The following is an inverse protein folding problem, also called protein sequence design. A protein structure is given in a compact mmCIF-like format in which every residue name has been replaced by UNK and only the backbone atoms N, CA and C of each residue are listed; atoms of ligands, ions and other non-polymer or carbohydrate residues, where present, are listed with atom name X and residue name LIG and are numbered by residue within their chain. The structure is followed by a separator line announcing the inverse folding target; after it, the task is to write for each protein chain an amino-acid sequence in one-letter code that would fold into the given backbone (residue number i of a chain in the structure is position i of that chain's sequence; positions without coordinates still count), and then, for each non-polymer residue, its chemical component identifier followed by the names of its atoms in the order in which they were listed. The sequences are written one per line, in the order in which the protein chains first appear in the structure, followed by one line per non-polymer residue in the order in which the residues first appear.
data_IF_325178756706
#
_entry.id   IF_325178756706
#
_cell.length_a   1.000
_cell.length_b   1.000
_cell.length_c   1.000
_cell.angle_alpha   90.00
_cell.angle_beta   90.00
_cell.angle_gamma   90.00
#
_symmetry.space_group_name_H-M   'P 1'
#
loop_
_entity.id
_entity.type
_entity.pdbx_description
1 polymer ?
#
# COMPACT_ATOMS: atom_id res chain seq x y z
N UNK A 1 23.30 -44.76 29.71
CA UNK A 1 23.02 -44.40 28.33
C UNK A 1 22.99 -43.21 28.31
N UNK A 2 23.37 -42.33 27.18
CA UNK A 2 22.63 -40.33 26.95
C UNK A 2 22.68 -40.38 25.28
N UNK A 3 21.76 -40.12 25.31
CA UNK A 3 21.31 -39.95 23.85
C UNK A 3 21.51 -38.18 23.36
N UNK A 4 22.67 -38.35 23.17
CA UNK A 4 22.86 -37.00 22.23
C UNK A 4 21.67 -36.42 21.34
N UNK A 5 20.61 -35.28 21.66
CA UNK A 5 20.21 -35.05 20.52
C UNK A 5 20.89 -33.71 19.78
N UNK A 6 21.52 -34.66 18.60
CA UNK A 6 22.00 -33.78 17.57
C UNK A 6 20.95 -32.80 16.73
N UNK A 7 20.84 -31.55 17.14
CA UNK A 7 19.88 -30.96 16.33
C UNK A 7 20.25 -30.05 14.60
N UNK A 8 19.51 -31.05 14.25
CA UNK A 8 19.24 -30.42 12.70
C UNK A 8 19.41 -29.37 12.43
N UNK A 9 20.40 -28.56 12.38
CA UNK A 9 20.63 -26.95 11.93
C UNK A 9 19.91 -27.37 10.56
N UNK A 10 18.98 -26.91 10.28
CA UNK A 10 17.84 -26.76 8.94
C UNK A 10 18.68 -26.00 8.40
N UNK A 11 19.24 -26.79 7.05
CA UNK A 11 20.09 -25.59 6.47
C UNK A 11 19.27 -23.99 6.24
N UNK A 12 20.00 -22.99 6.12
CA UNK A 12 18.98 -21.39 5.83
C UNK A 12 18.93 -21.95 3.56
N UNK A 13 18.06 -22.57 3.46
CA UNK A 13 17.35 -22.63 2.29
C UNK A 13 16.81 -21.53 2.42
N UNK A 14 17.75 -20.84 1.82
CA UNK A 14 17.70 -19.18 0.81
C UNK A 14 16.52 -18.37 1.35
N UNK A 15 16.14 -18.27 2.25
CA UNK A 15 15.33 -17.10 2.35
C UNK A 15 15.10 -16.44 0.77
N UNK A 16 14.21 -16.93 0.17
CA UNK A 16 14.00 -16.20 -1.20
C UNK A 16 13.56 -14.48 -0.79
N UNK A 17 14.52 -14.28 -0.20
CA UNK A 17 14.07 -12.60 -0.27
C UNK A 17 13.67 -12.08 -2.10
N UNK A 18 12.37 -11.82 -1.72
CA UNK A 18 11.54 -10.83 -3.26
C UNK A 18 13.22 -10.39 -3.83
N UNK A 19 13.79 -10.35 -4.58
CA UNK A 19 15.07 -9.57 -5.06
C UNK A 19 14.22 -8.33 -5.36
N UNK A 20 14.41 -7.49 -4.81
CA UNK A 20 13.94 -6.07 -4.62
C UNK A 20 14.13 -5.80 -5.90
N UNK A 21 13.80 -5.42 -6.96
CA UNK A 21 13.68 -4.36 -7.96
C UNK A 21 14.75 -3.28 -7.71
N UNK A 22 16.03 -3.50 -8.11
CA UNK A 22 16.43 -1.83 -8.17
C UNK A 22 15.56 -0.66 -8.29
N UNK A 23 15.43 0.26 -7.90
CA UNK A 23 14.62 1.19 -8.34
C UNK A 23 15.73 2.39 -9.21
N UNK A 24 14.54 2.45 -10.60
CA UNK A 24 15.07 2.51 -11.06
C UNK A 24 14.98 3.97 -11.98
N UNK A 25 13.81 5.20 -11.00
CA UNK A 25 13.02 6.15 -11.34
C UNK A 25 14.30 7.48 -11.19
N UNK A 26 14.05 8.38 -11.92
CA UNK A 26 15.44 9.51 -11.81
C UNK A 26 14.09 10.51 -11.02
N UNK A 27 15.40 11.09 -9.58
CA UNK A 27 15.08 11.92 -8.45
C UNK A 27 14.04 12.59 -8.13
N UNK A 28 13.51 13.15 -9.17
CA UNK A 28 11.61 13.89 -8.81
C UNK A 28 10.80 12.72 -8.02
N UNK A 29 10.61 11.21 -8.07
CA UNK A 29 10.09 10.37 -8.33
C UNK A 29 8.61 10.63 -8.52
N UNK A 30 7.80 11.73 -9.54
CA UNK A 30 7.36 11.73 -10.31
C UNK A 30 6.92 11.30 -11.75
N UNK A 31 7.37 10.36 -12.01
CA UNK A 31 7.55 9.06 -13.21
C UNK A 31 6.59 8.31 -13.16
N UNK A 32 5.45 7.94 -14.12
CA UNK A 32 4.51 7.56 -14.41
C UNK A 32 4.90 5.91 -15.80
N UNK A 33 4.54 5.44 -15.12
CA UNK A 33 3.73 4.37 -14.59
C UNK A 33 4.68 4.47 -13.02
N UNK A 34 4.32 4.63 -11.65
CA UNK A 34 5.66 4.48 -10.25
C UNK A 34 5.91 2.89 -10.35
N UNK A 35 7.08 2.75 -10.23
CA UNK A 35 7.32 1.38 -9.28
C UNK A 35 6.68 0.82 -8.32
N UNK A 36 6.24 -0.30 -8.03
CA UNK A 36 5.18 -0.36 -6.85
C UNK A 36 5.96 -0.10 -5.67
N UNK A 37 7.31 -0.56 -5.15
CA UNK A 37 8.21 -0.19 -4.35
C UNK A 37 8.18 0.79 -3.85
N UNK A 38 7.98 2.16 -4.95
CA UNK A 38 7.99 3.68 -4.54
C UNK A 38 6.79 4.26 -3.84
N UNK A 39 5.49 3.20 -4.31
CA UNK A 39 4.29 3.67 -3.91
C UNK A 39 4.20 2.80 -2.56
N UNK A 40 5.15 1.82 -2.47
CA UNK A 40 5.11 1.30 -0.74
C UNK A 40 5.53 2.23 0.16
N UNK A 41 6.81 2.65 -0.12
CA UNK A 41 7.45 3.69 0.64
C UNK A 41 6.31 4.73 0.98
N UNK A 42 5.62 5.57 -0.48
CA UNK A 42 5.28 6.67 0.09
C UNK A 42 4.12 6.59 1.25
N UNK A 43 3.10 5.43 0.83
CA UNK A 43 2.11 5.26 1.63
C UNK A 43 2.44 4.99 3.03
N UNK A 44 3.62 3.93 3.08
CA UNK A 44 4.06 3.76 4.46
C UNK A 44 4.90 4.79 5.34
N UNK A 45 5.67 6.08 4.32
CA UNK A 45 6.37 6.86 4.88
C UNK A 45 4.83 8.12 5.72
N UNK A 46 3.16 7.49 4.78
CA UNK A 46 2.16 8.59 5.16
C UNK A 46 1.33 7.98 6.04
N UNK A 47 1.62 6.67 6.73
CA UNK A 47 1.03 6.01 7.75
C UNK A 47 0.15 5.10 7.35
N UNK A 48 -0.46 4.60 6.28
CA UNK A 48 -1.23 4.26 5.02
C UNK A 48 -0.88 2.89 4.50
N UNK A 49 0.27 2.30 5.25
CA UNK A 49 0.74 1.17 4.47
C UNK A 49 0.00 0.18 3.60
N UNK A 50 -1.68 -0.36 4.72
CA UNK A 50 -2.71 -0.63 4.37
C UNK A 50 -3.30 -0.17 2.96
N UNK A 51 -3.08 0.84 2.31
CA UNK A 51 -4.02 1.12 1.21
C UNK A 51 -2.98 0.99 0.12
N UNK A 52 -1.54 1.18 -0.10
CA UNK A 52 -0.61 0.87 -1.16
C UNK A 52 -1.14 -0.02 -2.00
N UNK A 53 -1.44 -1.06 -2.19
CA UNK A 53 -1.94 -2.10 -2.46
C UNK A 53 -2.74 -1.72 -3.66
N UNK A 54 -4.41 -1.53 -2.66
CA UNK A 54 -5.30 -1.33 -3.51
C UNK A 54 -5.20 0.15 -4.31
N UNK A 55 -4.52 1.23 -4.16
CA UNK A 55 -4.15 1.97 -4.48
C UNK A 55 -3.56 2.00 -6.44
N UNK A 56 -2.19 1.09 -6.54
CA UNK A 56 -1.60 0.90 -7.32
C UNK A 56 -2.58 -0.73 -7.94
N UNK A 57 -2.97 -1.60 -7.38
CA UNK A 57 -3.91 -2.08 -8.38
C UNK A 57 -5.15 -1.16 -8.98
N UNK A 58 -5.47 -0.23 -8.33
CA UNK A 58 -6.83 0.09 -9.22
C UNK A 58 -5.77 0.80 -10.59
N UNK A 59 -5.01 1.66 -10.06
CA UNK A 59 -4.22 2.66 -11.36
C UNK A 59 -3.94 1.60 -12.10
N UNK A 60 -2.97 0.38 -11.77
CA UNK A 60 -2.74 -0.63 -12.56
C UNK A 60 -3.77 -1.10 -13.82
N UNK A 61 -4.79 -1.21 -13.29
CA UNK A 61 -5.84 -1.75 -13.84
C UNK A 61 -6.53 -0.87 -15.05
N UNK A 62 -6.36 0.36 -14.65
CA UNK A 62 -6.66 1.84 -15.68
C UNK A 62 -5.57 2.16 -16.19
N UNK A 63 -4.44 1.47 -16.20
CA UNK A 63 -3.32 1.81 -17.51
C UNK A 63 -2.47 3.14 -16.91
N UNK A 64 -2.96 3.99 -15.96
CA UNK A 64 -2.51 5.17 -15.49
C UNK A 64 -2.65 6.06 -16.55
N UNK A 65 -4.19 5.81 -16.61
CA UNK A 65 -4.90 6.43 -17.50
C UNK A 65 -6.09 7.12 -16.62
N UNK A 66 -6.45 8.32 -16.98
CA UNK A 66 -7.67 9.31 -16.73
C UNK A 66 -8.96 8.33 -17.71
N UNK A 67 -10.48 8.06 -16.93
CA UNK A 67 -11.51 7.86 -18.12
C UNK A 67 -11.59 8.33 -19.52
N UNK A 68 -11.03 9.53 -19.66
CA UNK A 68 -10.52 10.62 -20.92
C UNK A 68 -9.59 9.61 -21.91
N UNK A 69 -8.65 8.93 -20.95
CA UNK A 69 -7.59 8.38 -21.95
C UNK A 69 -6.32 8.72 -21.67
N UNK A 70 -6.74 9.94 -20.92
CA UNK A 70 -5.43 11.17 -20.25
C UNK A 70 -4.54 10.18 -19.88
N UNK A 71 -3.25 10.60 -19.99
CA UNK A 71 -1.67 9.64 -18.91
C UNK A 71 -2.37 10.47 -17.75
N UNK A 72 -2.08 10.15 -16.89
CA UNK A 72 -1.58 10.70 -15.47
C UNK A 72 -0.27 11.24 -15.93
N UNK A 73 0.19 12.29 -15.09
CA UNK A 73 1.74 12.94 -14.89
C UNK A 73 2.27 12.56 -13.51
N UNK A 74 2.01 12.25 -12.61
CA UNK A 74 1.91 12.58 -10.98
C UNK A 74 1.17 11.30 -10.33
N UNK A 75 1.74 10.40 -9.70
CA UNK A 75 1.22 9.59 -8.88
C UNK A 75 1.08 9.86 -7.65
N UNK A 76 2.34 10.64 -7.01
CA UNK A 76 2.28 11.10 -5.66
C UNK A 76 0.56 12.16 -5.57
N UNK A 77 0.66 13.07 -6.64
CA UNK A 77 -0.69 13.70 -6.60
C UNK A 77 -1.88 12.75 -6.53
N UNK A 78 -1.85 11.77 -7.11
CA UNK A 78 -2.92 10.52 -7.02
C UNK A 78 -3.17 9.77 -5.80
N UNK A 79 -1.69 9.27 -5.63
CA UNK A 79 -1.55 9.15 -3.60
C UNK A 79 -2.43 10.20 -2.86
N UNK A 80 -1.52 11.44 -3.07
CA UNK A 80 -2.86 12.09 -1.81
C UNK A 80 -4.13 12.32 -1.98
N UNK A 81 -4.80 12.73 -3.20
CA UNK A 81 -6.41 12.33 -2.95
C UNK A 81 -6.61 11.21 -2.93
N UNK A 82 -6.03 9.96 -2.82
CA UNK A 82 -6.97 8.79 -2.43
C UNK A 82 -6.57 8.87 -0.77
N UNK A 83 -5.31 9.06 -0.48
CA UNK A 83 -5.15 9.43 1.09
C UNK A 83 -6.50 9.57 1.62
N UNK A 84 -6.62 10.97 1.19
CA UNK A 84 -7.58 12.44 1.39
C UNK A 84 -9.02 11.17 1.51
N UNK A 85 -9.42 10.80 0.58
CA UNK A 85 -10.72 10.01 0.19
C UNK A 85 -10.58 9.45 1.47
N UNK A 86 -9.55 8.09 1.20
CA UNK A 86 -10.28 7.51 2.80
C UNK A 86 -9.70 8.03 4.17
N UNK A 87 -9.63 8.96 4.58
CA UNK A 87 -9.53 8.93 5.53
C UNK A 87 -11.31 9.78 6.21
N UNK A 88 -11.42 10.68 4.67
CA UNK A 88 -13.00 11.47 4.48
C UNK A 88 -14.05 10.24 5.13
N UNK A 89 -14.07 9.07 4.53
CA UNK A 89 -14.80 8.00 4.52
C UNK A 89 -14.80 7.06 5.72
N UNK A 90 -13.59 6.89 6.43
CA UNK A 90 -13.38 6.17 7.46
C UNK A 90 -13.92 7.47 8.86
N UNK A 91 -14.06 8.89 8.50
CA UNK A 91 -14.37 10.02 9.93
C UNK A 91 -15.83 9.53 9.87
N UNK A 92 -16.33 9.66 8.47
CA UNK A 92 -17.66 9.37 8.03
C UNK A 92 -18.08 7.99 8.78
N UNK A 93 -17.78 7.14 8.68
CA UNK A 93 -17.74 5.64 9.23
C UNK A 93 -18.14 5.51 10.60
N UNK A 94 -17.16 6.30 11.18
CA UNK A 94 -16.48 6.11 12.49
C UNK A 94 -18.22 7.20 12.78
N UNK A 95 -18.58 8.29 12.54
CA UNK A 95 -20.04 9.14 13.00
C UNK A 95 -21.37 8.13 12.73
N UNK A 96 -21.08 7.76 11.77
CA UNK A 96 -22.26 6.65 11.70
C UNK A 96 -22.28 5.62 12.67
N UNK A 97 -21.19 5.05 12.82
CA UNK A 97 -21.28 3.42 13.99
C UNK A 97 -21.73 4.49 15.18
N UNK A 98 -21.17 5.55 15.59
CA UNK A 98 -21.29 6.27 16.98
C UNK A 98 -22.87 6.47 17.01
N UNK A 99 -23.30 7.03 16.03
CA UNK A 99 -24.67 7.30 16.04
C UNK A 99 -25.62 6.43 15.78
N UNK A 100 -25.34 4.99 15.75
CA UNK A 100 -26.17 3.91 15.42
C UNK A 100 -25.79 3.07 17.07
N UNK A 101 -24.84 3.38 17.85
CA UNK A 101 -24.96 3.31 19.26
C UNK A 101 -25.57 4.13 20.45
N UNK A 102 -25.79 5.14 20.08
CA UNK A 102 -26.19 5.78 20.80
C UNK A 102 -27.51 6.17 20.78
N UNK A 103 -28.22 6.08 19.02
CA UNK A 103 -29.49 6.01 19.06
C UNK A 103 -30.67 5.60 19.33
N UNK A 104 -30.20 3.90 20.36
CA UNK A 104 -31.26 3.22 21.04
C UNK A 104 -31.83 3.06 22.79
N UNK A 105 -31.54 4.37 22.70
CA UNK A 105 -31.91 4.48 24.09
C UNK A 105 -33.07 5.49 24.35
N UNK A 106 -34.16 6.20 23.46
CA UNK A 106 -35.17 6.98 23.73
C UNK A 106 -36.65 5.95 23.57
#
# INVERSE_FOLDING_TARGET
MLFKRKAKRIPAERRLVPKQEPIRQKGFGTEMPPQKQLVDIYFDQKGFTGQAEAFYSFYEKVQWRSPKGTPYRNWKLLAGEWIFNYEQEQRLRRRLRENMITGTGG
#
